data_IF_700494807113
#
_entry.id   IF_700494807113
#
_cell.length_a   1.000
_cell.length_b   1.000
_cell.length_c   1.000
_cell.angle_alpha   90.00
_cell.angle_beta   90.00
_cell.angle_gamma   90.00
#
_symmetry.space_group_name_H-M   'P 1'
#
loop_
_entity.id
_entity.type
_entity.pdbx_description
1 polymer ?
#
# COMPACT_ATOMS: atom_id res chain seq x y z
N UNK A 1 20.59 -11.07 5.75
CA UNK A 1 19.09 -10.69 5.97
C UNK A 1 18.08 -10.75 4.52
N UNK A 2 17.44 -12.11 4.26
CA UNK A 2 16.46 -11.95 3.14
C UNK A 2 15.08 -11.55 2.88
N UNK A 3 14.96 -10.31 2.82
CA UNK A 3 13.67 -9.89 2.93
C UNK A 3 12.79 -10.34 1.58
N UNK A 4 11.45 -11.32 1.64
CA UNK A 4 10.62 -11.93 -0.21
C UNK A 4 9.45 -11.07 0.48
N UNK A 5 9.01 -9.84 -0.41
CA UNK A 5 7.67 -9.29 0.01
C UNK A 5 6.57 -9.58 -1.21
N UNK A 6 5.52 -9.94 -1.53
CA UNK A 6 4.77 -10.59 -2.11
C UNK A 6 3.49 -9.81 -2.04
N UNK A 7 3.70 -9.14 -2.90
CA UNK A 7 2.71 -7.26 -3.23
C UNK A 7 2.24 -8.03 -4.39
N UNK A 8 1.58 -9.13 -4.87
CA UNK A 8 0.32 -9.44 -5.86
C UNK A 8 -1.29 -9.08 -5.57
N UNK A 9 -1.75 -8.62 -6.67
CA UNK A 9 -3.43 -8.34 -6.27
C UNK A 9 -4.19 -6.96 -6.64
N UNK A 10 -4.15 -6.74 -8.02
CA UNK A 10 -4.45 -6.21 -8.52
C UNK A 10 -5.76 -4.71 -7.52
N UNK A 11 -6.46 -5.35 -6.44
CA UNK A 11 -7.29 -3.95 -5.68
C UNK A 11 -8.61 -4.29 -6.04
N UNK A 12 -9.40 -5.03 -6.49
CA UNK A 12 -10.65 -4.91 -6.90
C UNK A 12 -11.93 -4.57 -5.78
N UNK A 13 -11.52 -5.35 -4.70
CA UNK A 13 -12.16 -4.65 -3.50
C UNK A 13 -12.09 -3.19 -3.35
N UNK A 14 -11.17 -2.64 -3.60
CA UNK A 14 -11.15 -1.25 -2.95
C UNK A 14 -10.93 -0.37 -4.38
N UNK A 15 -11.43 -0.67 -5.03
CA UNK A 15 -12.35 0.38 -6.03
C UNK A 15 -13.43 0.79 -5.31
N UNK A 16 -13.15 2.73 -5.76
CA UNK A 16 -12.07 2.97 -6.56
C UNK A 16 -11.33 3.43 -6.36
N UNK A 17 -10.31 3.30 -5.18
CA UNK A 17 -9.23 3.72 -4.56
C UNK A 17 -7.86 2.59 -5.03
N UNK A 18 -8.13 2.24 -5.88
CA UNK A 18 -7.53 1.05 -6.39
C UNK A 18 -7.73 0.63 -7.59
N UNK A 19 -6.78 0.68 -8.39
CA UNK A 19 -7.07 0.06 -9.80
C UNK A 19 -5.69 -1.06 -10.70
N UNK A 20 -5.73 -1.50 -11.88
CA UNK A 20 -4.79 -1.93 -12.35
C UNK A 20 -3.46 -1.08 -12.65
N UNK A 21 -3.54 0.27 -12.74
CA UNK A 21 -2.31 0.52 -12.65
C UNK A 21 -1.82 1.12 -11.69
N UNK A 22 -3.02 1.39 -10.23
CA UNK A 22 -3.00 1.17 -8.79
C UNK A 22 -3.06 0.56 -7.92
N UNK A 23 -1.85 -0.69 -8.00
CA UNK A 23 -2.62 -1.50 -7.07
C UNK A 23 -2.51 -1.45 -5.35
N UNK A 24 -3.15 -2.25 -4.32
CA UNK A 24 -3.35 -2.20 -3.00
C UNK A 24 -2.34 -1.14 -2.58
N UNK A 25 -1.12 -1.95 -2.59
CA UNK A 25 0.31 -2.07 -1.64
C UNK A 25 0.32 -0.31 -1.64
N UNK A 26 -0.31 0.77 -2.28
CA UNK A 26 0.29 2.23 -3.11
C UNK A 26 -0.65 3.04 -2.34
N UNK A 27 -1.66 2.36 -1.76
CA UNK A 27 -2.67 2.93 -1.39
C UNK A 27 -2.30 3.85 -0.05
N UNK A 28 -2.53 5.19 0.29
CA UNK A 28 -2.11 5.36 1.20
C UNK A 28 -3.55 5.79 2.07
N UNK A 29 -3.16 4.45 3.19
CA UNK A 29 -5.04 4.31 4.20
C UNK A 29 -4.25 4.47 5.23
N UNK A 30 -2.81 4.43 5.57
CA UNK A 30 -2.58 4.16 7.37
C UNK A 30 -2.07 5.57 7.68
N UNK A 31 -2.66 6.14 8.43
CA UNK A 31 -2.26 7.77 9.38
C UNK A 31 -0.98 7.47 10.30
N UNK A 32 0.07 8.25 10.00
CA UNK A 32 1.22 8.87 11.05
C UNK A 32 0.79 9.37 12.03
N UNK A 33 1.81 9.64 13.02
CA UNK A 33 1.68 10.26 13.93
C UNK A 33 1.31 11.86 13.90
N UNK A 34 2.22 11.99 12.70
CA UNK A 34 2.23 13.72 12.01
C UNK A 34 1.05 13.84 11.26
N UNK A 35 -0.33 12.58 10.87
CA UNK A 35 -1.43 12.88 10.73
C UNK A 35 -1.35 12.97 8.90
N UNK A 36 -0.28 12.58 8.61
CA UNK A 36 -0.02 12.34 7.14
C UNK A 36 -0.34 10.76 7.14
N UNK A 37 -1.02 10.28 5.46
CA UNK A 37 -1.19 9.11 5.15
C UNK A 37 0.05 8.35 4.72
N UNK A 38 0.59 7.31 4.71
CA UNK A 38 0.93 6.29 4.22
C UNK A 38 1.18 5.00 3.82
N UNK A 39 1.29 4.59 2.81
CA UNK A 39 0.79 2.84 2.38
C UNK A 39 1.77 2.00 2.54
N UNK A 40 1.21 0.83 2.67
CA UNK A 40 1.50 -0.72 3.02
C UNK A 40 3.32 -0.44 2.96
N UNK A 41 3.98 -0.38 1.74
CA UNK A 41 4.99 -0.25 1.14
C UNK A 41 5.91 0.89 1.79
N UNK A 42 5.51 2.17 2.02
CA UNK A 42 6.46 2.95 2.44
C UNK A 42 6.51 2.79 4.25
N UNK A 43 5.17 1.82 4.91
CA UNK A 43 5.67 1.24 6.06
C UNK A 43 7.18 0.57 6.11
N UNK A 44 6.78 -0.52 5.33
CA UNK A 44 7.80 -1.69 5.18
C UNK A 44 8.91 -1.43 5.23
N UNK A 45 9.54 0.06 3.91
CA UNK A 45 10.70 -0.13 3.19
C UNK A 45 11.58 1.43 4.60
N UNK A 46 10.73 1.75 6.16
CA UNK A 46 11.70 2.30 7.18
C UNK A 46 12.28 1.80 7.48
#
# INVERSE_FOLDING_TARGET
MHIVLLSGGSGKRLWPLSNEVRSKQFIKLFKREDGSLESMLQRVHR
#
